data_IF_406163398347
#
_entry.id   IF_406163398347
#
_cell.length_a   1.000
_cell.length_b   1.000
_cell.length_c   1.000
_cell.angle_alpha   90.00
_cell.angle_beta   90.00
_cell.angle_gamma   90.00
#
_symmetry.space_group_name_H-M   'P 1'
#
loop_
_entity.id
_entity.type
_entity.pdbx_description
1 polymer ?
#
# COMPACT_ATOMS: atom_id res chain seq x y z
N UNK A 1 -25.88 75.68 -18.35
CA UNK A 1 -25.88 74.57 -18.49
C UNK A 1 -25.20 73.77 -17.42
N UNK A 2 -25.37 72.53 -17.05
CA UNK A 2 -27.07 71.89 -16.46
C UNK A 2 -27.02 72.13 -15.13
N UNK A 3 -28.55 71.33 -15.11
CA UNK A 3 -29.17 71.39 -13.66
C UNK A 3 -28.52 69.88 -12.92
N UNK A 4 -28.70 69.14 -11.66
CA UNK A 4 -27.52 67.88 -11.11
C UNK A 4 -28.31 66.91 -12.15
N UNK A 5 -28.59 65.93 -12.84
CA UNK A 5 -29.15 65.12 -13.40
C UNK A 5 -29.31 63.61 -12.04
N UNK A 6 -30.99 63.89 -11.55
CA UNK A 6 -31.11 62.45 -10.96
C UNK A 6 -30.86 61.43 -10.99
N UNK A 7 -30.26 60.29 -10.33
CA UNK A 7 -29.86 58.97 -10.83
C UNK A 7 -31.07 58.37 -10.37
N UNK A 8 -31.75 57.19 -10.96
CA UNK A 8 -32.83 56.42 -10.76
C UNK A 8 -32.21 54.86 -9.76
N UNK A 9 -33.43 54.40 -8.92
CA UNK A 9 -33.02 53.67 -8.02
C UNK A 9 -32.28 52.35 -8.04
N UNK A 10 -31.14 51.89 -7.89
CA UNK A 10 -30.29 50.42 -8.15
C UNK A 10 -31.15 49.63 -7.94
N UNK A 11 -31.09 48.54 -9.40
CA UNK A 11 -31.72 46.95 -9.26
C UNK A 11 -30.89 46.31 -8.32
N UNK A 12 -31.76 44.81 -8.06
CA UNK A 12 -31.20 44.13 -7.09
C UNK A 12 -30.18 43.41 -7.56
N UNK A 13 -29.47 43.24 -6.98
CA UNK A 13 -28.83 42.41 -7.37
C UNK A 13 -28.87 40.68 -7.20
N UNK A 14 -29.00 39.60 -8.46
CA UNK A 14 -29.47 38.38 -8.61
C UNK A 14 -28.81 37.37 -8.40
N UNK A 15 -28.61 37.06 -6.84
CA UNK A 15 -27.89 36.16 -6.37
C UNK A 15 -27.57 35.05 -7.15
N UNK A 16 -26.47 34.61 -7.44
CA UNK A 16 -26.70 33.07 -8.53
C UNK A 16 -26.45 32.32 -7.07
N UNK A 17 -27.43 31.37 -7.90
CA UNK A 17 -27.87 29.92 -6.64
C UNK A 17 -26.73 29.15 -7.04
N UNK A 18 -26.53 28.68 -5.61
CA UNK A 18 -25.77 27.76 -5.43
C UNK A 18 -26.17 26.14 -6.42
N UNK A 19 -25.83 26.03 -7.42
CA UNK A 19 -26.20 24.56 -8.08
C UNK A 19 -25.69 23.50 -7.09
N UNK A 20 -26.79 22.71 -6.86
CA UNK A 20 -27.78 21.84 -6.94
C UNK A 20 -26.12 20.80 -5.72
N UNK A 21 -26.24 20.34 -4.64
CA UNK A 21 -25.79 19.54 -4.04
C UNK A 21 -26.73 18.46 -4.38
N UNK A 22 -25.87 17.23 -5.53
CA UNK A 22 -26.94 15.91 -5.57
C UNK A 22 -26.23 14.96 -5.05
N UNK A 23 -27.37 14.02 -4.05
CA UNK A 23 -27.59 13.30 -3.11
C UNK A 23 -26.11 12.69 -2.44
N UNK A 24 -26.34 13.48 -1.29
CA UNK A 24 -25.27 12.93 -0.33
C UNK A 24 -25.85 11.48 0.65
N UNK A 25 -26.36 10.85 0.55
CA UNK A 25 -26.18 9.51 1.49
C UNK A 25 -24.97 9.86 2.00
N UNK A 26 -24.68 9.39 3.61
CA UNK A 26 -23.79 8.93 3.75
C UNK A 26 -22.06 8.91 3.14
N UNK A 27 -22.40 7.76 2.25
CA UNK A 27 -21.37 7.14 1.95
C UNK A 27 -21.31 8.15 -0.40
N UNK A 28 -20.26 8.87 -0.67
CA UNK A 28 -19.90 9.60 -1.75
C UNK A 28 -20.08 8.24 -2.32
N UNK A 29 -21.15 7.80 -3.52
CA UNK A 29 -20.77 6.63 -4.54
C UNK A 29 -20.04 6.70 -5.54
N UNK A 30 -19.79 8.10 -6.12
CA UNK A 30 -18.93 8.69 -7.21
C UNK A 30 -17.64 8.20 -6.63
N UNK A 31 -16.72 8.76 -5.44
CA UNK A 31 -14.93 8.04 -4.83
C UNK A 31 -15.44 6.39 -5.14
N UNK A 32 -16.61 5.75 -4.75
CA UNK A 32 -16.54 4.57 -4.87
C UNK A 32 -16.07 3.95 -6.18
N UNK A 33 -16.45 4.51 -7.51
CA UNK A 33 -16.28 4.41 -8.76
C UNK A 33 -15.05 4.69 -9.22
N UNK A 34 -14.29 5.70 -8.75
CA UNK A 34 -13.00 6.42 -9.00
C UNK A 34 -11.85 4.86 -8.80
N UNK A 35 -12.38 4.98 -7.10
CA UNK A 35 -11.51 3.73 -6.30
C UNK A 35 -11.45 2.20 -7.67
N UNK A 36 -12.51 1.83 -7.78
CA UNK A 36 -13.30 1.07 -8.50
C UNK A 36 -12.25 0.72 -10.09
N UNK A 37 -12.25 1.95 -10.34
CA UNK A 37 -11.61 2.28 -11.67
C UNK A 37 -10.12 1.69 -11.95
N UNK A 38 -9.48 2.12 -10.98
CA UNK A 38 -8.11 2.03 -10.89
C UNK A 38 -7.43 1.08 -10.21
N UNK A 39 -7.96 -0.08 -9.84
CA UNK A 39 -7.69 -0.90 -8.36
C UNK A 39 -5.95 -0.97 -7.69
N UNK A 40 -5.42 -1.11 -8.84
CA UNK A 40 -3.65 -0.80 -8.46
C UNK A 40 -3.00 0.40 -8.02
N UNK A 41 -3.67 1.58 -8.78
CA UNK A 41 -3.70 3.28 -8.21
C UNK A 41 -3.68 3.03 -6.63
N UNK A 42 -4.94 2.54 -7.06
CA UNK A 42 -5.83 2.45 -4.92
C UNK A 42 -5.30 1.84 -4.55
N UNK A 43 -4.97 0.93 -4.49
CA UNK A 43 -4.47 -0.13 -3.85
C UNK A 43 -3.00 0.42 -3.25
N UNK A 44 -2.43 0.93 -4.01
CA UNK A 44 -0.89 1.84 -3.73
C UNK A 44 -1.36 3.02 -3.32
N UNK A 45 -2.56 3.84 -3.27
CA UNK A 45 -2.87 5.12 -2.11
C UNK A 45 -2.93 4.47 -0.93
N UNK A 46 -3.97 2.89 -0.62
CA UNK A 46 -4.22 2.39 0.15
C UNK A 46 -2.73 1.92 1.26
N UNK A 47 -1.89 1.18 0.80
CA UNK A 47 -0.31 0.83 1.11
C UNK A 47 0.11 1.96 1.19
N UNK A 48 0.32 2.87 0.72
CA UNK A 48 1.09 4.13 0.59
C UNK A 48 0.62 4.85 2.56
N UNK A 49 -0.52 5.15 2.88
CA UNK A 49 -1.48 5.34 3.71
C UNK A 49 -1.46 4.59 4.58
N UNK A 50 -1.31 3.53 5.00
CA UNK A 50 -1.65 3.14 6.10
C UNK A 50 -0.03 2.47 6.90
N UNK A 51 1.27 3.03 6.10
CA UNK A 51 2.52 3.18 6.21
C UNK A 51 2.43 4.97 7.35
N UNK A 52 1.85 5.30 7.02
CA UNK A 52 1.54 6.76 7.06
C UNK A 52 0.66 6.99 8.59
N UNK A 53 -0.19 6.42 8.57
CA UNK A 53 -0.84 5.93 9.41
C UNK A 53 -0.44 5.41 10.73
N UNK A 54 0.26 4.06 10.46
CA UNK A 54 0.73 3.32 11.66
C UNK A 54 2.08 4.53 11.78
N UNK A 55 2.99 4.82 11.16
CA UNK A 55 4.06 5.66 11.47
C UNK A 55 3.64 6.63 12.64
N UNK A 56 4.76 6.88 13.69
CA UNK A 56 4.89 7.85 14.40
C UNK A 56 4.91 9.36 14.43
N UNK A 57 4.14 10.35 14.93
CA UNK A 57 4.70 11.78 14.42
C UNK A 57 6.03 11.88 14.04
N UNK A 58 6.89 11.95 15.01
CA UNK A 58 8.19 12.06 14.72
C UNK A 58 8.94 10.73 14.12
N UNK A 59 8.62 9.41 14.10
CA UNK A 59 9.27 8.39 13.50
C UNK A 59 9.56 8.39 11.85
N UNK A 60 10.83 8.30 11.49
CA UNK A 60 10.48 7.57 9.97
C UNK A 60 9.76 5.96 9.84
N UNK A 61 9.94 5.11 11.04
CA UNK A 61 10.13 3.61 10.63
C UNK A 61 8.42 3.43 11.37
N UNK A 62 7.70 2.25 11.05
CA UNK A 62 7.09 1.33 11.72
C UNK A 62 7.99 0.61 12.41
N UNK A 63 7.18 -0.19 13.56
CA UNK A 63 8.02 -1.59 14.11
C UNK A 63 7.39 -2.28 13.55
N UNK A 64 8.32 -3.81 13.66
CA UNK A 64 8.28 -4.79 12.38
C UNK A 64 6.76 -5.53 12.61
N UNK A 65 6.38 -5.78 13.84
CA UNK A 65 4.90 -6.45 14.05
C UNK A 65 4.19 -5.91 13.71
N UNK A 66 3.77 -4.45 13.91
CA UNK A 66 2.61 -3.33 13.08
C UNK A 66 3.00 -3.94 11.46
N UNK A 67 4.07 -3.89 11.13
CA UNK A 67 4.56 -4.05 9.47
C UNK A 67 3.79 -5.39 9.15
N UNK A 68 4.03 -6.45 10.02
CA UNK A 68 4.04 -7.58 9.55
C UNK A 68 2.35 -7.98 9.51
N UNK A 69 1.38 -7.27 10.93
CA UNK A 69 0.25 -7.31 11.26
C UNK A 69 -0.54 -6.47 9.69
N UNK A 70 0.31 -5.22 9.24
CA UNK A 70 -0.56 -4.67 8.01
C UNK A 70 -0.19 -5.86 6.62
N UNK A 71 1.03 -6.10 6.39
CA UNK A 71 1.72 -7.51 5.27
C UNK A 71 0.65 -8.36 5.15
N UNK A 72 0.33 -9.13 6.67
CA UNK A 72 -0.52 -10.33 6.63
C UNK A 72 -2.22 -9.76 5.93
N UNK A 73 -2.44 -8.65 5.69
CA UNK A 73 -3.99 -8.05 5.64
C UNK A 73 -4.06 -7.78 4.30
N UNK A 74 -2.85 -6.90 3.88
CA UNK A 74 -3.14 -6.57 3.01
C UNK A 74 -2.38 -7.00 1.46
N UNK A 75 -1.39 -7.71 1.76
CA UNK A 75 -0.01 -8.36 0.61
C UNK A 75 -0.18 -9.96 0.50
N UNK A 76 -0.04 -10.64 1.80
CA UNK A 76 -0.49 -11.99 2.02
C UNK A 76 -1.48 -12.59 1.19
N UNK A 77 -2.88 -12.02 1.17
CA UNK A 77 -4.13 -12.40 0.50
C UNK A 77 -3.73 -12.59 -0.94
N UNK A 78 -3.25 -11.88 -1.78
CA UNK A 78 -2.91 -11.46 -2.96
C UNK A 78 -1.74 -12.23 -3.53
N UNK A 79 -0.14 -12.10 -3.06
CA UNK A 79 1.17 -12.35 -3.16
C UNK A 79 1.48 -13.58 -2.19
N UNK A 80 1.09 -14.94 -2.83
CA UNK A 80 1.89 -16.07 -1.76
C UNK A 80 2.98 -16.31 -0.65
N UNK A 81 3.83 -15.48 -1.50
CA UNK A 81 5.72 -15.36 -1.06
C UNK A 81 5.79 -14.38 -0.14
N UNK A 82 4.98 -13.72 -0.15
CA UNK A 82 4.54 -12.67 1.11
C UNK A 82 4.61 -13.69 2.60
N UNK A 83 3.90 -14.73 2.92
CA UNK A 83 3.95 -15.90 3.78
C UNK A 83 5.16 -16.01 4.31
N UNK A 84 5.88 -16.55 2.98
CA UNK A 84 7.34 -16.89 3.40
C UNK A 84 8.31 -15.47 4.44
N UNK A 85 8.19 -14.73 3.55
CA UNK A 85 8.67 -13.48 4.06
C UNK A 85 8.10 -12.87 5.86
N UNK A 86 6.95 -13.63 5.78
CA UNK A 86 6.50 -13.09 7.43
C UNK A 86 7.11 -14.02 8.34
N UNK A 87 7.55 -15.43 7.80
CA UNK A 87 7.24 -16.80 8.58
C UNK A 87 9.04 -16.48 8.20
N UNK A 88 9.87 -15.56 7.40
CA UNK A 88 11.58 -15.74 7.73
C UNK A 88 11.26 -14.62 8.57
N UNK A 89 11.06 -13.52 8.45
CA UNK A 89 11.23 -12.19 9.86
C UNK A 89 11.33 -12.73 11.29
N UNK A 90 9.38 -13.56 11.47
CA UNK A 90 9.78 -14.54 12.77
C UNK A 90 10.61 -15.10 12.47
N UNK A 91 11.39 -16.18 12.14
CA UNK A 91 12.42 -17.10 12.43
C UNK A 91 13.43 -15.94 12.70
N UNK A 92 13.76 -15.38 11.91
CA UNK A 92 15.13 -14.46 12.09
C UNK A 92 15.07 -13.77 13.48
N UNK A 93 13.88 -12.94 13.95
CA UNK A 93 14.10 -12.20 15.11
C UNK A 93 14.50 -11.16 15.13
N UNK A 94 15.32 -10.51 14.60
CA UNK A 94 16.69 -9.76 14.49
C UNK A 94 15.95 -7.92 14.07
N UNK A 95 15.27 -8.29 12.87
CA UNK A 95 14.53 -6.86 12.31
C UNK A 95 13.37 -6.01 13.58
N UNK A 96 13.80 -5.31 13.83
CA UNK A 96 13.16 -3.93 14.87
C UNK A 96 12.02 -2.90 14.19
N UNK A 97 11.91 -2.62 13.08
CA UNK A 97 11.53 -1.88 12.21
C UNK A 97 11.30 -1.45 10.51
N UNK A 98 10.90 -1.14 10.11
CA UNK A 98 10.33 -0.59 8.43
C UNK A 98 10.35 0.55 7.94
N UNK A 99 11.42 0.93 7.33
CA UNK A 99 10.94 2.75 6.74
C UNK A 99 10.37 2.41 5.65
N UNK A 100 10.38 3.65 5.57
CA UNK A 100 9.64 3.92 3.97
C UNK A 100 9.67 3.00 2.74
N UNK A 101 10.53 3.13 2.42
CA UNK A 101 11.62 2.44 1.72
C UNK A 101 11.22 1.01 1.15
N UNK A 102 12.14 0.41 2.38
CA UNK A 102 11.63 -1.21 2.43
C UNK A 102 10.13 -1.70 2.54
N UNK A 103 9.50 -0.86 2.87
CA UNK A 103 8.09 -0.83 2.86
C UNK A 103 7.56 -1.17 1.37
N UNK A 104 7.77 0.01 0.80
CA UNK A 104 7.38 -0.24 -0.88
C UNK A 104 7.92 -0.87 -1.65
N UNK A 105 9.12 -1.30 -1.40
CA UNK A 105 10.29 -2.57 -2.46
C UNK A 105 9.74 -3.92 -1.60
N UNK A 106 9.09 -3.79 -0.17
CA UNK A 106 8.22 -5.33 -0.34
C UNK A 106 7.41 -5.89 -0.90
N UNK A 107 5.63 -4.28 -1.34
CA UNK A 107 5.38 -4.38 -2.28
C UNK A 107 5.87 -5.20 -3.48
N UNK A 108 6.57 -4.07 -4.41
CA UNK A 108 7.60 -4.52 -5.50
C UNK A 108 7.86 -5.91 -5.78
N UNK A 109 8.86 -6.27 -4.59
CA UNK A 109 9.31 -7.59 -4.66
C UNK A 109 8.27 -8.85 -4.80
N UNK A 110 7.02 -8.51 -3.92
CA UNK A 110 5.97 -9.44 -4.28
C UNK A 110 5.35 -9.30 -5.50
N UNK A 111 5.08 -8.49 -6.12
CA UNK A 111 4.55 -7.89 -7.35
C UNK A 111 5.35 -8.59 -8.37
N UNK A 112 6.64 -8.39 -8.80
CA UNK A 112 8.13 -8.61 -9.89
C UNK A 112 8.37 -10.09 -8.98
N UNK A 113 8.73 -10.41 -8.16
CA UNK A 113 9.87 -11.86 -8.18
C UNK A 113 8.52 -12.65 -7.78
N UNK A 114 8.99 -14.27 -8.75
CA UNK A 114 7.80 -15.12 -8.80
C UNK A 114 7.97 -16.09 -6.98
N UNK A 115 7.19 -16.71 -6.77
CA UNK A 115 7.33 -17.68 -5.81
C UNK A 115 8.34 -18.52 -5.46
N UNK A 116 9.03 -18.95 -6.72
CA UNK A 116 10.03 -19.87 -6.56
C UNK A 116 11.47 -19.33 -6.93
N UNK A 117 11.58 -17.89 -6.72
CA UNK A 117 12.60 -16.92 -6.87
C UNK A 117 13.68 -17.30 -7.95
N UNK A 118 12.78 -18.18 -9.29
CA UNK A 118 13.14 -18.29 -10.81
C UNK A 118 14.23 -17.18 -11.47
N UNK A 119 13.30 -15.96 -11.24
CA UNK A 119 13.62 -14.43 -11.50
C UNK A 119 14.30 -13.43 -10.76
N UNK A 120 15.02 -13.97 -9.46
CA UNK A 120 15.56 -13.44 -8.66
C UNK A 120 16.87 -12.78 -9.05
N UNK A 121 17.41 -11.65 -9.48
CA UNK A 121 18.76 -11.25 -9.80
C UNK A 121 19.82 -11.26 -8.28
N UNK A 122 21.02 -11.36 -8.33
CA UNK A 122 21.48 -10.92 -6.90
C UNK A 122 22.18 -9.63 -6.62
N UNK A 123 22.55 -9.28 -8.26
CA UNK A 123 22.63 -8.12 -7.96
C UNK A 123 21.72 -6.51 -8.61
N UNK A 124 20.41 -7.03 -8.33
CA UNK A 124 19.48 -6.01 -7.96
C UNK A 124 20.09 -4.86 -6.91
N UNK A 125 18.89 -3.99 -6.57
CA UNK A 125 19.10 -3.28 -5.35
C UNK A 125 18.24 -3.32 -5.07
N UNK A 126 18.30 -4.42 -4.29
CA UNK A 126 16.61 -4.97 -3.30
C UNK A 126 17.41 -4.36 -1.30
N UNK A 127 16.36 -3.84 -0.82
CA UNK A 127 16.91 -4.12 0.55
C UNK A 127 17.49 -5.15 1.10
N UNK A 128 18.45 -5.12 2.13
CA UNK A 128 19.08 -5.94 2.51
C UNK A 128 17.75 -7.26 3.45
N UNK A 129 16.93 -6.99 3.79
CA UNK A 129 16.19 -8.06 4.45
C UNK A 129 15.74 -8.78 3.42
N UNK A 130 15.05 -8.44 2.16
CA UNK A 130 14.93 -9.07 1.09
C UNK A 130 16.02 -10.25 0.29
N UNK A 131 17.36 -9.75 0.44
CA UNK A 131 18.45 -10.63 -0.04
C UNK A 131 18.37 -11.29 1.07
N UNK A 132 18.22 -11.37 2.18
CA UNK A 132 18.53 -12.17 3.61
C UNK A 132 17.24 -13.51 3.11
N UNK A 133 15.94 -12.85 2.75
CA UNK A 133 15.03 -13.69 2.90
C UNK A 133 15.53 -14.51 1.87
N UNK A 134 15.98 -14.19 0.16
CA UNK A 134 16.08 -15.02 -0.60
C UNK A 134 16.54 -16.36 -0.27
N UNK A 135 18.13 -15.63 0.73
CA UNK A 135 18.79 -16.90 0.63
C UNK A 135 18.36 -17.67 2.35
N UNK A 136 17.66 -17.53 3.22
CA UNK A 136 16.86 -18.31 3.78
C UNK A 136 15.92 -19.28 3.22
N UNK A 137 15.24 -18.83 2.08
CA UNK A 137 14.32 -19.70 1.25
C UNK A 137 15.18 -20.71 0.47
N UNK A 138 15.97 -20.33 -0.30
CA UNK A 138 16.54 -20.93 -0.55
C UNK A 138 17.70 -22.10 0.11
N UNK A 139 17.56 -21.70 1.22
CA UNK A 139 18.61 -22.49 1.89
C UNK A 139 17.47 -23.72 3.43
N UNK A 140 16.35 -23.43 3.17
CA UNK A 140 15.11 -23.97 4.00
C UNK A 140 14.45 -25.66 2.32
N UNK A 141 14.83 -24.74 1.19
CA UNK A 141 14.41 -25.79 0.38
C UNK A 141 15.03 -26.91 -0.02
N UNK A 142 16.43 -26.67 0.38
CA UNK A 142 17.67 -27.65 0.33
C UNK A 142 17.31 -28.90 1.53
N UNK A 143 16.78 -28.50 2.46
CA UNK A 143 16.71 -29.35 4.03
C UNK A 143 15.13 -29.68 3.60
N UNK A 144 14.46 -29.96 2.66
CA UNK A 144 12.92 -30.59 2.80
C UNK A 144 13.56 -31.91 2.11
N UNK A 145 13.06 -33.18 3.52
CA UNK A 145 13.26 -34.14 2.83
C UNK A 145 12.36 -35.02 2.32
N UNK A 146 12.98 -35.66 0.95
CA UNK A 146 12.02 -36.00 0.24
C UNK A 146 11.27 -37.04 0.60
N UNK A 147 10.19 -36.91 0.70
CA UNK A 147 9.25 -38.19 1.56
C UNK A 147 9.17 -39.21 0.78
N UNK A 148 9.94 -40.07 0.70
CA UNK A 148 9.80 -41.21 0.08
C UNK A 148 8.14 -42.07 0.00
N UNK A 149 7.92 -41.76 -1.02
CA UNK A 149 6.18 -42.12 -1.09
C UNK A 149 7.05 -44.03 -1.46
N UNK A 150 6.52 -44.91 -0.49
CA UNK A 150 6.61 -46.21 -0.32
C UNK A 150 5.14 -46.72 -0.91
N UNK A 151 5.43 -47.08 -1.85
CA UNK A 151 4.60 -47.56 -2.82
C UNK A 151 3.51 -48.99 -2.27
N UNK A 152 2.71 -49.15 -1.74
CA UNK A 152 2.72 -50.69 -1.13
C UNK A 152 1.53 -51.47 -2.15
#
# INVERSE_FOLDING_TARGET
MQPPSVQPPATPAKKRGTQGTSETGPYNRQKYFQYAANKDKTFLELYTFCFNLAKPPAGRNIDIETACAFWSVLVAPKYPIMNDILKFIADKGTYKGVNKDLWNMTLEFCRTVHPDLSNYETDGAWPTMLDDFVAWKKSSERQAPEEQIEVV
#
